data_IF_280460101506
#
_entry.id   IF_280460101506
#
_cell.length_a   1.000
_cell.length_b   1.000
_cell.length_c   1.000
_cell.angle_alpha   90.00
_cell.angle_beta   90.00
_cell.angle_gamma   90.00
#
_symmetry.space_group_name_H-M   'P 1'
#
loop_
_entity.id
_entity.type
_entity.pdbx_description
1 polymer ?
#
# COMPACT_ATOMS: atom_id res chain seq x y z
N UNK A 1 32.27 37.17 -10.56
CA UNK A 1 31.05 36.36 -10.71
C UNK A 1 30.98 34.89 -11.00
N UNK A 2 31.77 34.18 -9.96
CA UNK A 2 32.03 32.36 -9.94
C UNK A 2 31.31 32.05 -8.89
N UNK A 3 30.87 32.82 -8.34
CA UNK A 3 30.47 32.43 -6.54
C UNK A 3 29.17 32.27 -6.52
N UNK A 4 28.30 32.95 -7.22
CA UNK A 4 26.89 32.76 -7.19
C UNK A 4 26.22 31.84 -8.19
N UNK A 5 26.96 30.72 -9.02
CA UNK A 5 26.45 29.90 -9.34
C UNK A 5 26.39 28.40 -8.95
N UNK A 6 27.28 28.30 -7.78
CA UNK A 6 27.22 27.10 -7.20
C UNK A 6 26.20 27.06 -5.86
N UNK A 7 25.74 28.14 -5.46
CA UNK A 7 24.81 27.82 -4.47
C UNK A 7 23.43 27.92 -5.42
N UNK A 8 23.18 27.54 -6.33
CA UNK A 8 21.83 27.62 -7.13
C UNK A 8 21.59 25.94 -7.94
N UNK A 9 22.87 24.75 -7.76
CA UNK A 9 23.29 23.77 -7.71
C UNK A 9 22.72 22.67 -6.75
N UNK A 10 22.76 22.92 -5.48
CA UNK A 10 22.40 22.61 -4.48
C UNK A 10 20.73 22.42 -4.13
N UNK A 11 19.96 23.30 -5.16
CA UNK A 11 18.51 22.75 -4.68
C UNK A 11 17.75 22.10 -5.63
N UNK A 12 18.02 20.56 -5.98
CA UNK A 12 16.76 19.75 -6.52
C UNK A 12 17.72 18.46 -6.76
N UNK A 13 18.07 18.06 -5.39
CA UNK A 13 17.91 15.85 -5.32
C UNK A 13 16.93 15.71 -5.02
N UNK A 14 15.01 15.89 -5.61
CA UNK A 14 14.31 15.19 -5.71
C UNK A 14 15.33 13.94 -5.19
N UNK A 15 15.09 13.13 -3.93
CA UNK A 15 15.34 11.88 -3.74
C UNK A 15 14.43 10.63 -4.54
N UNK A 16 14.24 9.84 -5.75
CA UNK A 16 13.35 9.36 -6.25
C UNK A 16 12.55 8.31 -5.39
N UNK A 17 11.59 8.67 -4.38
CA UNK A 17 11.50 7.72 -3.60
C UNK A 17 10.38 6.79 -4.59
N UNK A 18 10.79 5.67 -4.31
CA UNK A 18 10.44 4.17 -5.03
C UNK A 18 8.34 4.49 -4.76
N UNK A 19 7.43 4.50 -4.70
CA UNK A 19 6.37 4.58 -5.13
C UNK A 19 5.86 3.32 -4.80
N UNK A 20 4.23 2.74 -4.83
CA UNK A 20 4.24 1.56 -4.95
C UNK A 20 3.22 2.14 -5.88
N UNK A 21 3.44 1.78 -7.37
CA UNK A 21 2.46 2.03 -8.58
C UNK A 21 1.50 0.79 -8.54
N UNK A 22 0.35 1.91 -9.07
CA UNK A 22 -1.03 0.64 -8.81
C UNK A 22 -1.72 1.64 -10.18
N UNK A 23 -1.72 0.61 -11.12
CA UNK A 23 -2.39 0.65 -12.56
C UNK A 23 -3.73 -0.41 -12.38
N UNK A 24 -4.61 -0.23 -13.28
CA UNK A 24 -6.36 -1.22 -13.34
C UNK A 24 -6.62 -1.46 -15.12
N UNK A 25 -6.49 -1.81 -15.27
CA UNK A 25 -6.47 -2.70 -16.78
C UNK A 25 -7.70 -2.91 -16.92
N UNK A 26 -8.51 -2.79 -16.35
CA UNK A 26 -10.02 -3.33 -16.81
C UNK A 26 -10.84 -1.64 -16.20
N UNK A 27 -10.00 -0.19 -16.19
CA UNK A 27 -10.54 0.75 -15.75
C UNK A 27 -11.21 0.87 -14.30
N UNK A 28 -11.54 -0.28 -13.38
CA UNK A 28 -12.34 -0.09 -12.36
C UNK A 28 -11.40 -1.39 -11.35
N UNK A 29 -10.83 -1.40 -9.96
CA UNK A 29 -10.36 -1.97 -9.28
C UNK A 29 -10.41 -2.08 -7.99
N UNK A 30 -10.59 -2.81 -7.12
CA UNK A 30 -10.76 -2.82 -5.51
C UNK A 30 -9.76 -3.29 -4.82
N UNK A 31 -9.18 -2.54 -3.91
CA UNK A 31 -7.70 -3.00 -2.61
C UNK A 31 -8.17 -2.14 -1.86
N UNK A 32 -7.45 -3.72 -0.89
CA UNK A 32 -7.05 -3.10 0.73
C UNK A 32 -5.46 -2.82 0.66
N UNK A 33 -4.97 -1.67 1.27
CA UNK A 33 -3.24 -0.92 1.48
C UNK A 33 -3.76 -1.22 3.29
N UNK A 34 -1.65 -0.90 3.39
CA UNK A 34 -1.88 -0.37 5.03
C UNK A 34 -1.75 0.92 4.67
N UNK A 35 -2.38 1.50 5.48
CA UNK A 35 -1.91 3.23 5.67
C UNK A 35 -0.55 3.62 5.97
N UNK A 36 -0.17 4.84 5.77
CA UNK A 36 1.40 5.40 5.99
C UNK A 36 2.65 5.37 4.95
N UNK A 37 1.75 4.34 4.02
CA UNK A 37 2.09 3.70 2.59
C UNK A 37 2.47 4.74 1.91
N UNK A 38 3.32 5.25 0.88
CA UNK A 38 3.04 6.61 0.02
C UNK A 38 2.28 5.28 -1.59
N UNK A 39 1.50 5.58 -2.26
CA UNK A 39 0.86 5.14 -2.96
C UNK A 39 0.73 5.82 -4.36
N UNK A 40 0.82 5.39 -5.57
CA UNK A 40 0.83 6.30 -7.15
C UNK A 40 -0.22 5.39 -7.77
N UNK A 41 -1.44 6.19 -8.25
CA UNK A 41 -2.42 5.47 -8.72
C UNK A 41 -2.51 5.93 -10.16
N UNK A 42 -2.11 5.46 -11.24
CA UNK A 42 -1.72 5.77 -12.76
C UNK A 42 -3.17 6.15 -13.04
N UNK A 43 -3.06 7.23 -14.45
CA UNK A 43 -3.63 7.41 -15.17
C UNK A 43 -3.47 7.80 -16.17
N UNK A 44 -4.10 7.05 -17.44
CA UNK A 44 -3.99 7.25 -18.87
C UNK A 44 -4.29 8.10 -19.37
N UNK A 45 -4.18 9.52 -19.10
CA UNK A 45 -5.13 10.60 -19.56
C UNK A 45 -4.34 12.02 -19.20
N UNK A 46 -4.10 12.92 -20.26
CA UNK A 46 -3.18 13.85 -20.14
C UNK A 46 -4.41 14.51 -19.94
N UNK A 47 -3.52 15.50 -18.64
CA UNK A 47 -4.43 17.02 -18.26
C UNK A 47 -5.62 16.11 -17.42
N UNK A 48 -5.28 15.36 -16.44
CA UNK A 48 -6.45 14.25 -15.86
C UNK A 48 -6.75 15.25 -14.56
N UNK A 49 -8.26 15.09 -14.65
CA UNK A 49 -9.29 15.62 -13.10
C UNK A 49 -8.99 14.53 -12.05
N UNK A 50 -9.25 14.50 -11.12
CA UNK A 50 -9.25 13.46 -10.30
C UNK A 50 -10.64 14.15 -9.31
N UNK A 51 -11.22 13.14 -8.59
CA UNK A 51 -12.40 13.11 -7.75
C UNK A 51 -12.29 12.35 -7.12
N UNK A 52 -13.03 12.45 -5.68
CA UNK A 52 -13.18 11.60 -3.90
C UNK A 52 -14.30 11.43 -3.83
N UNK A 53 -14.53 10.29 -3.15
CA UNK A 53 -15.70 9.95 -2.23
C UNK A 53 -14.75 9.25 -1.02
N UNK A 54 -15.01 9.52 0.09
CA UNK A 54 -14.32 9.20 1.41
C UNK A 54 -15.46 8.64 2.19
N UNK A 55 -15.56 7.39 2.10
CA UNK A 55 -16.26 6.67 3.00
C UNK A 55 -16.74 7.14 4.28
N UNK A 56 -15.72 7.33 5.11
CA UNK A 56 -15.54 7.49 6.50
C UNK A 56 -15.89 8.90 7.34
N UNK A 57 -16.16 9.69 6.03
CA UNK A 57 -16.58 10.86 6.52
C UNK A 57 -18.10 11.64 6.10
N UNK A 58 -18.95 10.38 5.11
CA UNK A 58 -19.70 10.60 4.48
C UNK A 58 -19.38 11.82 3.17
N UNK A 59 -18.89 12.25 2.67
CA UNK A 59 -17.86 13.77 1.91
C UNK A 59 -19.29 13.35 0.67
N UNK A 60 -19.51 14.41 -0.10
CA UNK A 60 -19.87 14.44 -1.58
C UNK A 60 -18.84 14.55 -2.19
N UNK A 61 -18.93 13.86 -3.41
CA UNK A 61 -17.57 13.93 -4.15
C UNK A 61 -16.67 15.63 -4.55
N UNK A 62 -15.74 15.02 -4.49
CA UNK A 62 -15.03 16.71 -4.23
C UNK A 62 -13.67 16.39 -5.49
N UNK A 63 -13.51 17.75 -5.61
CA UNK A 63 -12.05 17.43 -6.61
C UNK A 63 -10.91 18.28 -5.94
N UNK A 64 -11.25 18.38 -4.37
CA UNK A 64 -10.22 19.54 -3.18
C UNK A 64 -9.88 17.92 -1.99
N UNK A 65 -8.84 17.55 -1.95
CA UNK A 65 -8.62 16.08 -1.22
C UNK A 65 -8.66 17.08 0.22
N UNK A 66 -9.89 17.32 0.93
CA UNK A 66 -9.27 17.95 2.67
C UNK A 66 -8.10 19.42 2.71
N UNK A 67 -8.12 19.81 3.75
CA UNK A 67 -7.24 21.32 4.13
C UNK A 67 -5.96 20.40 3.94
N UNK A 68 -4.87 20.86 3.83
CA UNK A 68 -3.62 20.47 3.65
C UNK A 68 -3.16 19.11 3.24
N UNK A 69 -4.04 19.05 2.05
CA UNK A 69 -3.59 17.23 1.67
C UNK A 69 -2.46 17.02 1.32
N UNK A 70 -2.29 15.77 1.38
CA UNK A 70 -1.14 14.72 1.30
C UNK A 70 -1.15 14.29 0.16
N UNK A 71 -1.86 14.92 -1.14
CA UNK A 71 -2.46 14.31 -2.33
C UNK A 71 -2.23 15.45 -3.44
N UNK A 72 -1.23 14.66 -4.20
CA UNK A 72 -0.14 15.33 -5.26
C UNK A 72 -0.84 15.03 -6.80
N UNK A 73 -1.51 15.93 -7.55
CA UNK A 73 -1.34 15.21 -9.00
C UNK A 73 -0.30 15.50 -10.01
N UNK A 74 0.17 14.15 -10.19
CA UNK A 74 1.72 14.24 -11.45
C UNK A 74 1.33 15.00 -12.34
N UNK A 75 2.67 15.25 -12.62
CA UNK A 75 2.35 16.01 -14.50
C UNK A 75 2.28 15.07 -15.84
N UNK A 76 2.15 13.73 -15.41
CA UNK A 76 1.64 12.42 -16.41
C UNK A 76 0.07 12.56 -15.75
N UNK A 77 -0.47 13.60 -15.24
CA UNK A 77 -2.48 12.79 -14.62
C UNK A 77 -2.28 11.89 -13.67
N UNK A 78 -1.38 10.67 -12.71
CA UNK A 78 -1.43 9.86 -11.72
C UNK A 78 -1.44 10.69 -10.87
N UNK A 79 -1.99 10.08 -9.49
CA UNK A 79 -2.12 10.65 -8.50
C UNK A 79 -0.87 10.09 -7.17
N UNK A 80 -0.23 11.06 -6.79
CA UNK A 80 0.20 10.12 -5.59
C UNK A 80 -0.15 10.97 -4.49
N UNK A 81 -0.17 9.85 -3.93
CA UNK A 81 -0.99 10.10 -1.99
C UNK A 81 0.32 9.47 -0.96
N UNK A 82 0.82 10.79 -0.47
CA UNK A 82 1.88 9.86 0.90
C UNK A 82 1.33 10.17 2.01
N UNK A 83 1.68 9.23 2.63
CA UNK A 83 1.61 8.38 3.85
C UNK A 83 0.03 8.79 4.11
N UNK A 84 -1.06 8.27 3.18
CA UNK A 84 -2.59 7.71 3.39
C UNK A 84 -2.95 7.97 4.80
N UNK A 85 -4.06 7.93 5.12
CA UNK A 85 -4.93 7.66 6.45
C UNK A 85 -6.29 6.61 6.04
N UNK A 86 -6.71 6.01 7.16
CA UNK A 86 -7.68 5.04 6.88
C UNK A 86 -8.75 5.78 6.52
N UNK A 87 -8.80 7.22 6.91
CA UNK A 87 -10.23 8.48 6.57
C UNK A 87 -10.28 8.29 4.99
N UNK A 88 -9.48 8.52 4.47
CA UNK A 88 -8.99 8.41 3.05
C UNK A 88 -9.52 7.27 2.23
N UNK A 89 -10.45 6.11 2.76
CA UNK A 89 -10.74 4.84 2.17
C UNK A 89 -11.72 5.70 1.52
N UNK A 90 -12.51 5.05 0.15
CA UNK A 90 -13.25 5.35 -0.84
C UNK A 90 -12.64 5.37 -2.09
N UNK A 91 -13.18 5.80 -3.03
CA UNK A 91 -13.28 6.46 -4.33
C UNK A 91 -12.99 6.81 -4.96
N UNK A 92 -11.44 6.60 -5.68
CA UNK A 92 -10.78 7.61 -6.70
C UNK A 92 -11.41 7.53 -8.12
N UNK A 93 -11.52 9.08 -8.44
CA UNK A 93 -12.12 8.72 -9.97
C UNK A 93 -11.10 9.74 -10.73
N UNK A 94 -10.44 9.50 -11.65
CA UNK A 94 -9.81 9.83 -12.89
C UNK A 94 -10.31 10.44 -13.83
N UNK A 95 -10.47 11.22 -14.44
CA UNK A 95 -11.03 11.76 -15.58
C UNK A 95 -10.14 12.63 -16.35
N UNK A 96 -10.78 12.50 -17.84
CA UNK A 96 -10.05 13.14 -19.10
C UNK A 96 -10.48 14.47 -18.98
N UNK A 97 -9.59 15.57 -19.87
CA UNK A 97 -9.95 17.06 -20.03
C UNK A 97 -11.36 17.11 -19.96
N UNK A 98 -12.16 16.36 -20.43
CA UNK A 98 -13.91 16.35 -21.12
C UNK A 98 -14.41 15.60 -20.00
N UNK A 99 -13.84 15.63 -18.81
CA UNK A 99 -14.67 15.12 -17.75
C UNK A 99 -15.02 13.13 -17.68
N UNK A 100 -14.87 12.96 -18.52
CA UNK A 100 -15.30 11.64 -19.13
C UNK A 100 -14.34 10.42 -18.24
N UNK A 101 -14.92 9.67 -17.41
CA UNK A 101 -13.73 8.87 -16.42
C UNK A 101 -13.45 7.70 -17.34
N UNK A 102 -11.98 8.00 -16.73
CA UNK A 102 -10.72 7.31 -17.37
C UNK A 102 -10.72 5.69 -16.65
N UNK A 103 -10.67 5.65 -15.30
CA UNK A 103 -10.54 4.53 -14.54
C UNK A 103 -11.16 5.51 -12.91
N UNK A 104 -11.42 4.02 -12.20
CA UNK A 104 -11.79 4.41 -10.69
C UNK A 104 -11.11 3.29 -10.22
N UNK A 105 -10.52 3.77 -8.93
CA UNK A 105 -9.58 2.82 -7.86
C UNK A 105 -10.60 2.81 -6.22
N UNK A 106 -10.96 1.64 -5.77
CA UNK A 106 -11.67 1.26 -4.57
C UNK A 106 -10.58 1.23 -3.80
N UNK A 107 -10.18 2.04 -2.70
CA UNK A 107 -8.95 1.87 -2.11
C UNK A 107 -9.81 1.77 -0.53
N UNK A 108 -9.61 0.94 0.36
CA UNK A 108 -9.47 1.07 2.02
C UNK A 108 -8.05 0.87 2.01
N UNK A 109 -7.85 2.06 3.48
CA UNK A 109 -6.60 1.80 3.70
C UNK A 109 -6.33 1.44 5.26
N UNK A 110 -5.98 0.65 5.74
CA UNK A 110 -6.42 -0.56 6.64
C UNK A 110 -5.21 0.15 7.90
N UNK A 111 -5.56 0.49 8.50
CA UNK A 111 -4.70 1.40 9.50
C UNK A 111 -3.77 0.49 10.20
N UNK A 112 -2.04 0.65 10.04
CA UNK A 112 -1.37 0.08 10.13
C UNK A 112 -0.97 -0.15 11.92
N UNK A 113 -1.06 1.02 12.65
CA UNK A 113 -1.09 1.02 13.83
C UNK A 113 -1.93 -0.14 14.91
N UNK A 114 -2.65 -0.62 13.95
CA UNK A 114 -3.64 -1.83 14.60
C UNK A 114 -3.79 -2.87 14.32
N UNK A 115 -2.13 -3.01 13.60
CA UNK A 115 -1.63 -4.47 12.21
C UNK A 115 -1.35 -5.59 13.89
N UNK A 116 -2.25 -6.99 13.21
CA UNK A 116 -1.63 -7.97 14.30
C UNK A 116 -0.94 -8.77 13.70
N UNK A 117 0.20 -9.28 14.95
CA UNK A 117 1.85 -9.91 13.92
C UNK A 117 1.17 -11.11 14.90
N UNK A 118 1.50 -12.38 14.18
CA UNK A 118 1.35 -13.70 14.63
C UNK A 118 2.85 -14.19 13.73
N UNK A 119 2.92 -14.94 15.10
CA UNK A 119 4.33 -15.72 14.71
C UNK A 119 4.41 -17.03 14.46
N UNK A 120 4.59 -17.42 13.53
CA UNK A 120 4.23 -19.19 13.06
C UNK A 120 5.00 -20.24 13.59
N UNK A 121 6.64 -19.91 14.28
CA UNK A 121 7.06 -20.54 14.52
C UNK A 121 7.17 -20.45 15.90
N UNK A 122 6.42 -19.75 16.82
CA UNK A 122 6.13 -19.52 17.73
C UNK A 122 4.87 -20.59 18.65
N UNK A 123 4.12 -21.38 17.30
CA UNK A 123 2.67 -21.32 17.29
C UNK A 123 1.56 -20.69 18.07
N UNK A 124 2.12 -19.04 17.80
CA UNK A 124 0.99 -18.63 17.49
C UNK A 124 -0.19 -18.74 16.27
N UNK A 125 -1.52 -18.09 16.43
CA UNK A 125 -2.62 -18.50 15.73
C UNK A 125 -3.17 -17.27 15.39
N UNK A 126 -2.68 -16.91 13.50
CA UNK A 126 -3.57 -15.37 13.86
C UNK A 126 -4.89 -15.56 13.80
N UNK A 127 -5.63 -14.19 13.88
CA UNK A 127 -7.11 -13.90 14.48
C UNK A 127 -8.16 -14.96 13.57
N UNK A 128 -9.51 -15.11 14.13
CA UNK A 128 -10.24 -16.71 13.47
C UNK A 128 -11.29 -15.64 12.81
N UNK A 129 -11.54 -16.08 12.13
CA UNK A 129 -12.82 -15.49 11.19
C UNK A 129 -14.30 -15.51 12.02
N UNK A 130 -14.93 -14.38 11.79
CA UNK A 130 -15.85 -13.84 13.12
C UNK A 130 -17.29 -13.81 11.83
N UNK A 131 -18.52 -14.10 12.52
CA UNK A 131 -19.56 -13.61 11.93
C UNK A 131 -20.06 -12.56 12.45
N UNK A 132 -20.51 -11.45 11.39
CA UNK A 132 -21.04 -10.12 12.10
C UNK A 132 -22.63 -10.11 11.93
N UNK A 133 -23.45 -9.24 12.74
CA UNK A 133 -24.81 -9.40 12.53
C UNK A 133 -25.37 -8.01 11.94
N UNK A 134 -24.55 -8.01 10.74
CA UNK A 134 -24.75 -6.21 10.15
C UNK A 134 -26.26 -6.49 9.27
N UNK A 135 -26.86 -7.25 9.17
CA UNK A 135 -28.44 -7.85 8.75
C UNK A 135 -28.60 -8.62 8.02
N UNK A 136 -27.54 -9.75 7.48
CA UNK A 136 -27.44 -10.69 7.35
C UNK A 136 -26.45 -12.14 8.32
N UNK A 137 -25.54 -12.69 7.43
CA UNK A 137 -24.63 -13.94 7.86
C UNK A 137 -23.12 -13.48 7.09
N UNK A 138 -22.24 -12.32 7.50
CA UNK A 138 -21.36 -11.61 7.15
C UNK A 138 -20.09 -12.31 7.82
N UNK A 139 -19.48 -12.90 6.82
CA UNK A 139 -18.23 -13.47 7.61
C UNK A 139 -16.91 -12.34 7.14
N UNK A 140 -16.63 -12.12 8.73
CA UNK A 140 -15.07 -11.24 8.08
C UNK A 140 -13.92 -12.16 8.63
N UNK A 141 -12.85 -11.68 7.69
CA UNK A 141 -11.47 -12.80 8.25
C UNK A 141 -10.29 -12.07 7.39
N UNK A 142 -9.19 -12.70 7.46
CA UNK A 142 -8.16 -12.09 6.49
C UNK A 142 -8.03 -12.85 5.41
N UNK A 143 -7.85 -11.69 4.58
CA UNK A 143 -7.86 -11.82 3.01
C UNK A 143 -5.76 -12.09 2.82
N UNK A 144 -5.38 -13.34 2.62
CA UNK A 144 -3.78 -12.99 2.83
C UNK A 144 -3.04 -12.77 1.39
N UNK A 145 -2.00 -11.82 1.20
CA UNK A 145 -1.25 -11.85 0.22
C UNK A 145 -0.09 -12.94 0.28
N UNK A 146 0.47 -13.06 -1.08
CA UNK A 146 1.47 -13.85 -1.12
C UNK A 146 2.39 -13.72 -0.17
N UNK A 147 3.32 -14.90 0.02
CA UNK A 147 4.76 -14.78 1.13
C UNK A 147 5.32 -14.17 0.25
N UNK A 148 6.52 -13.45 0.99
CA UNK A 148 7.62 -12.29 0.22
C UNK A 148 8.75 -13.73 0.47
N UNK A 149 9.65 -13.34 -0.83
CA UNK A 149 10.72 -14.02 -0.37
C UNK A 149 11.19 -14.38 0.64
N UNK A 150 11.72 -15.95 1.29
CA UNK A 150 13.02 -16.04 1.82
C UNK A 150 14.07 -14.70 2.04
N UNK A 151 14.32 -13.93 3.13
CA UNK A 151 15.39 -13.04 3.24
C UNK A 151 16.81 -13.69 2.82
N UNK A 152 17.46 -14.76 3.13
CA UNK A 152 18.43 -15.36 2.66
C UNK A 152 18.08 -16.46 2.57
N UNK A 153 19.22 -16.91 1.75
CA UNK A 153 19.35 -18.38 1.10
C UNK A 153 20.52 -18.82 1.76
N UNK A 154 20.51 -20.77 1.48
CA UNK A 154 21.31 -20.96 2.40
C UNK A 154 21.61 -21.45 3.61
N UNK A 155 21.25 -20.40 4.31
CA UNK A 155 21.03 -20.57 5.89
C UNK A 155 19.45 -19.77 6.09
N UNK A 156 18.91 -20.08 7.51
CA UNK A 156 17.69 -19.89 8.08
C UNK A 156 17.87 -18.64 7.71
N UNK A 157 16.87 -17.96 7.51
CA UNK A 157 15.67 -16.80 6.82
C UNK A 157 14.87 -16.72 7.34
N UNK A 158 14.14 -15.90 7.62
CA UNK A 158 12.78 -15.04 7.62
C UNK A 158 11.90 -14.61 6.70
N UNK A 159 10.78 -14.71 6.22
CA UNK A 159 9.70 -14.71 5.60
C UNK A 159 8.30 -13.77 6.23
N UNK A 160 7.88 -13.00 5.30
CA UNK A 160 6.60 -12.32 6.44
C UNK A 160 5.43 -12.16 4.78
N UNK A 161 3.99 -12.37 5.11
CA UNK A 161 2.86 -12.04 4.46
C UNK A 161 2.29 -11.07 5.07
N UNK A 162 1.73 -10.19 4.24
CA UNK A 162 0.76 -9.33 4.85
C UNK A 162 -0.77 -9.91 4.62
N UNK A 163 -1.97 -9.47 5.71
CA UNK A 163 -3.26 -10.18 5.26
C UNK A 163 -4.09 -8.52 5.64
N UNK A 164 -5.27 -8.50 4.69
CA UNK A 164 -6.23 -7.60 4.88
C UNK A 164 -7.56 -7.86 5.90
N UNK A 165 -8.07 -6.93 5.82
CA UNK A 165 -9.17 -7.72 6.47
C UNK A 165 -10.60 -7.24 5.41
N UNK A 166 -10.67 -8.66 5.35
CA UNK A 166 -12.16 -8.52 4.30
C UNK A 166 -13.78 -8.86 5.02
N UNK A 167 -14.71 -8.77 4.68
CA UNK A 167 -15.96 -9.05 4.90
C UNK A 167 -16.49 -9.79 3.49
N UNK A 168 -16.92 -10.98 3.50
CA UNK A 168 -18.40 -11.92 2.63
C UNK A 168 -19.33 -11.73 3.05
N UNK A 169 -20.47 -11.74 1.34
CA UNK A 169 -21.65 -11.94 2.37
C UNK A 169 -21.89 -13.64 1.50
N UNK A 170 -23.05 -14.15 1.52
CA UNK A 170 -23.25 -15.37 0.99
C UNK A 170 -23.52 -15.20 -0.75
N UNK A 171 -23.00 -15.74 -1.35
CA UNK A 171 -23.09 -15.38 -3.61
C UNK A 171 -22.32 -13.77 -3.59
N UNK A 172 -21.62 -13.15 -2.89
CA UNK A 172 -20.97 -12.03 -2.98
C UNK A 172 -19.89 -12.13 -3.28
N UNK A 173 -18.72 -10.90 -4.00
CA UNK A 173 -17.46 -11.16 -4.14
C UNK A 173 -16.97 -10.72 -2.59
N UNK A 174 -15.92 -10.89 -1.82
CA UNK A 174 -15.38 -10.18 -0.54
C UNK A 174 -15.06 -8.76 -1.12
N UNK A 175 -15.36 -7.90 -0.40
CA UNK A 175 -14.82 -6.68 -0.38
C UNK A 175 -13.84 -6.23 0.96
N UNK A 176 -13.00 -5.49 0.65
CA UNK A 176 -11.81 -4.45 2.01
C UNK A 176 -13.32 -4.09 2.98
N UNK A 177 -13.15 -4.41 4.17
CA UNK A 177 -13.70 -3.87 5.67
C UNK A 177 -14.41 -2.75 5.84
N UNK A 178 -13.42 -1.83 5.19
CA UNK A 178 -13.98 -0.23 5.51
C UNK A 178 -14.43 0.31 3.82
N UNK A 179 -14.33 -0.61 3.26
CA UNK A 179 -15.28 -0.37 1.64
C UNK A 179 -16.83 -0.48 1.96
N UNK A 180 -16.85 -1.74 2.72
CA UNK A 180 -18.06 -2.52 2.84
C UNK A 180 -18.63 -1.87 3.92
N UNK A 181 -17.80 -1.45 5.36
CA UNK A 181 -18.55 -0.53 6.43
C UNK A 181 -18.84 0.42 6.26
N UNK A 182 -18.40 1.46 5.16
CA UNK A 182 -18.42 2.79 5.27
C UNK A 182 -18.09 3.79 6.55
N UNK A 183 -19.44 4.28 6.93
CA UNK A 183 -18.99 4.72 7.95
C UNK A 183 -19.76 3.96 9.22
N UNK A 184 -20.04 2.76 9.12
CA UNK A 184 -20.83 2.24 10.43
C UNK A 184 -19.59 1.68 11.63
N UNK A 185 -19.57 2.33 12.77
CA UNK A 185 -18.26 1.79 13.94
C UNK A 185 -18.29 0.27 14.13
N UNK A 186 -17.89 -0.28 13.66
CA UNK A 186 -17.66 -1.75 14.39
C UNK A 186 -16.31 -1.66 15.10
N UNK A 187 -16.73 -1.81 16.51
CA UNK A 187 -15.58 -1.93 17.42
C UNK A 187 -15.18 -3.29 17.49
N UNK A 188 -14.57 -3.64 16.30
CA UNK A 188 -13.75 -5.54 16.89
C UNK A 188 -12.22 -5.60 16.32
N UNK A 189 -11.50 -6.03 17.21
CA UNK A 189 -10.41 -6.24 16.35
C UNK A 189 -9.80 -6.94 15.12
N UNK A 190 -10.98 -7.49 14.97
CA UNK A 190 -11.06 -8.46 14.04
C UNK A 190 -11.47 -7.82 12.23
N UNK A 191 -11.46 -6.04 12.69
CA UNK A 191 -11.30 -5.29 11.29
C UNK A 191 -9.84 -4.99 11.15
N UNK A 192 -8.40 -5.50 12.01
CA UNK A 192 -7.12 -5.16 12.20
C UNK A 192 -6.83 -5.83 11.00
N UNK A 193 -5.77 -5.02 10.17
CA UNK A 193 -4.84 -6.20 8.62
C UNK A 193 -3.81 -6.95 9.98
N UNK A 194 -2.97 -7.84 9.11
CA UNK A 194 -2.45 -8.47 10.13
C UNK A 194 -0.90 -9.23 9.24
N UNK A 195 -0.09 -9.22 9.66
CA UNK A 195 1.32 -9.73 9.38
C UNK A 195 1.88 -11.42 9.66
N UNK A 196 1.78 -12.16 8.97
CA UNK A 196 2.12 -13.33 9.41
C UNK A 196 3.70 -13.26 9.62
N UNK A 197 5.23 -13.87 10.12
CA UNK A 197 6.00 -14.28 10.20
C UNK A 197 6.47 -15.47 10.35
N UNK A 198 7.08 -15.99 9.48
CA UNK A 198 7.58 -17.43 9.46
C UNK A 198 9.05 -17.58 9.64
N UNK A 199 9.93 -19.12 9.58
CA UNK A 199 11.55 -19.11 9.72
C UNK A 199 11.23 -19.66 8.00
N UNK A 200 12.15 -19.49 6.95
CA UNK A 200 12.61 -20.15 6.15
C UNK A 200 13.81 -20.70 5.69
N UNK A 201 13.71 -21.66 5.12
CA UNK A 201 15.55 -22.35 4.58
C UNK A 201 15.31 -22.60 3.11
N UNK A 202 16.09 -21.67 2.18
CA UNK A 202 15.89 -21.87 0.86
C UNK A 202 17.06 -21.85 0.41
N UNK A 203 17.44 -23.15 -0.96
CA UNK A 203 19.00 -22.91 -1.54
C UNK A 203 19.23 -21.76 -1.96
N UNK A 204 20.24 -21.24 -2.20
CA UNK A 204 20.87 -20.72 -3.08
C UNK A 204 20.79 -20.85 -4.98
N UNK A 205 20.16 -20.48 -5.79
CA UNK A 205 19.85 -20.45 -7.00
C UNK A 205 21.22 -20.03 -7.88
N UNK A 206 22.30 -20.66 -8.17
CA UNK A 206 23.29 -19.87 -8.82
C UNK A 206 22.61 -19.09 -10.47
N UNK A 207 22.24 -18.20 -10.01
CA UNK A 207 21.69 -17.58 -11.49
C UNK A 207 22.93 -17.11 -11.81
N UNK A 208 23.32 -17.78 -12.92
CA UNK A 208 24.25 -17.15 -14.31
C UNK A 208 23.98 -15.89 -14.33
N UNK A 209 23.44 -15.04 -14.10
CA UNK A 209 23.14 -13.53 -14.56
C UNK A 209 23.86 -13.01 -13.26
N UNK A 210 24.53 -12.01 -13.20
CA UNK A 210 25.54 -10.44 -13.11
C UNK A 210 24.14 -9.40 -11.79
N UNK A 211 23.52 -10.41 -11.23
CA UNK A 211 22.66 -9.47 -10.56
C UNK A 211 22.78 -9.35 -8.79
N UNK A 212 23.67 -8.77 -8.61
CA UNK A 212 23.78 -8.96 -6.43
C UNK A 212 22.59 -8.38 -6.14
N UNK A 213 21.99 -9.37 -5.46
CA UNK A 213 20.80 -9.44 -4.59
C UNK A 213 21.73 -8.80 -3.05
N UNK A 214 21.49 -7.72 -2.78
CA UNK A 214 22.16 -7.12 -1.44
C UNK A 214 21.69 -7.10 -0.43
N UNK A 215 22.00 -7.27 0.69
CA UNK A 215 21.77 -7.50 2.27
C UNK A 215 23.01 -7.02 2.88
N UNK A 216 24.15 -7.05 2.35
CA UNK A 216 25.15 -6.15 2.78
C UNK A 216 26.07 -5.39 2.17
N UNK A 217 26.54 -4.05 2.22
CA UNK A 217 27.12 -2.81 0.99
C UNK A 217 28.12 -2.45 1.37
N UNK A 218 29.43 -2.87 0.71
CA UNK A 218 30.37 -1.78 0.44
C UNK A 218 30.82 -2.06 -1.32
N UNK A 219 31.49 -0.92 -2.04
CA UNK A 219 31.36 0.16 -1.84
C UNK A 219 32.00 0.32 -3.30
N UNK A 220 31.38 1.64 -3.99
CA UNK A 220 32.19 2.17 -4.99
C UNK A 220 32.28 3.52 -5.05
N UNK A 221 32.91 4.70 -5.61
CA UNK A 221 32.63 6.20 -5.01
C UNK A 221 32.38 6.97 -6.48
N UNK A 222 32.04 6.14 -7.57
CA UNK A 222 32.23 6.52 -8.63
C UNK A 222 30.19 7.18 -9.94
N UNK A 223 29.53 6.28 -8.78
CA UNK A 223 28.05 6.68 -9.36
C UNK A 223 27.20 6.61 -8.25
N UNK A 224 26.72 7.77 -8.33
CA UNK A 224 25.99 8.47 -7.03
C UNK A 224 24.42 7.18 -6.89
N UNK A 225 24.69 6.59 -6.23
CA UNK A 225 23.44 5.48 -4.81
C UNK A 225 21.92 6.09 -5.35
N UNK A 226 21.54 4.79 -5.48
CA UNK A 226 20.23 4.32 -5.20
C UNK A 226 19.85 4.29 -3.66
N UNK A 227 18.90 5.28 -2.94
CA UNK A 227 18.59 5.32 -1.70
C UNK A 227 16.83 4.86 -1.58
N UNK A 228 16.86 3.63 -1.15
CA UNK A 228 16.02 2.61 -0.39
C UNK A 228 15.39 3.28 0.94
N UNK A 229 14.81 4.32 1.53
CA UNK A 229 14.55 3.72 2.73
C UNK A 229 14.17 2.74 3.02
N UNK A 230 13.86 1.15 2.62
CA UNK A 230 13.24 0.33 3.65
C UNK A 230 14.05 0.52 4.80
N UNK A 231 12.86 0.86 5.77
CA UNK A 231 13.03 0.48 7.50
C UNK A 231 14.20 -0.99 7.70
N UNK A 232 15.50 -0.55 7.89
CA UNK A 232 16.13 -1.83 8.13
C UNK A 232 15.42 -2.35 9.25
N UNK A 233 14.91 -3.43 9.06
CA UNK A 233 13.84 -3.86 10.39
C UNK A 233 13.21 -5.12 10.02
N UNK A 234 13.25 -6.57 9.81
CA UNK A 234 12.68 -7.32 10.50
C UNK A 234 12.56 -6.39 11.81
N UNK A 235 11.20 -6.65 12.69
CA UNK A 235 11.18 -6.13 13.89
C UNK A 235 11.75 -6.49 15.08
N UNK A 236 12.72 -7.42 14.62
CA UNK A 236 13.66 -7.51 15.55
C UNK A 236 15.13 -7.08 14.92
N UNK A 237 15.62 -5.77 14.91
CA UNK A 237 16.60 -5.34 15.68
C UNK A 237 16.11 -3.44 16.94
#
# INVERSE_FOLDING_TARGET
MLTTLWLLLSFAVSVLRSHFSISCPNRHCQLALLSNNDIFLHCNASGAQWQFFFLSVKTTWTNNPFSNSNVETMPDGSLLIRNPLPLQTGFYNCQDKDGKKVVQYEIDFQDIETIHITHKGLGQEPLQNETLSLGGKELIFTHWEPWQDCNRCGEPGERKRLGYCYIEEPLETPMPCWLYLGDVNLWSSRTWPEMQVEACHVQCTSSNVDYVTFDNFKLNEKLGSAWLTCPLGSIYK
#
